data_IF_728838246949
#
_entry.id   IF_728838246949
#
_cell.length_a   1.000
_cell.length_b   1.000
_cell.length_c   1.000
_cell.angle_alpha   90.00
_cell.angle_beta   90.00
_cell.angle_gamma   90.00
#
_symmetry.space_group_name_H-M   'P 1'
#
loop_
_entity.id
_entity.type
_entity.pdbx_description
1 polymer ?
#
# COMPACT_ATOMS: atom_id res chain seq x y z
N UNK A 1 4.95 20.32 -34.65
CA UNK A 1 3.96 18.75 -33.79
C UNK A 1 4.20 19.01 -32.47
N UNK A 2 2.58 19.22 -32.93
CA UNK A 2 2.47 19.44 -31.10
C UNK A 2 2.06 18.38 -30.48
N UNK A 3 2.69 17.66 -29.75
CA UNK A 3 2.29 16.74 -28.88
C UNK A 3 1.15 16.91 -28.04
N UNK A 4 0.06 16.18 -28.40
CA UNK A 4 -1.27 15.79 -27.61
C UNK A 4 -0.55 15.42 -26.62
N UNK A 5 -0.71 15.93 -25.22
CA UNK A 5 -0.66 15.32 -23.97
C UNK A 5 -1.90 14.59 -23.79
N UNK A 6 -2.32 13.39 -24.02
CA UNK A 6 -3.55 12.61 -23.49
C UNK A 6 -4.07 13.22 -22.30
N UNK A 7 -5.23 13.87 -21.92
CA UNK A 7 -5.60 14.74 -20.78
C UNK A 7 -6.23 13.49 -20.06
N UNK A 8 -5.19 13.17 -18.94
CA UNK A 8 -5.41 12.13 -18.53
C UNK A 8 -6.07 11.60 -17.68
N UNK A 9 -7.31 10.71 -18.00
CA UNK A 9 -8.24 10.33 -17.46
C UNK A 9 -8.52 9.96 -15.90
N UNK A 10 -9.72 10.45 -15.46
CA UNK A 10 -9.54 10.35 -13.81
C UNK A 10 -10.03 9.16 -13.60
N UNK A 11 -8.86 8.82 -12.54
CA UNK A 11 -9.64 6.95 -11.45
C UNK A 11 -10.27 6.92 -10.99
N UNK A 12 -10.90 5.93 -11.00
CA UNK A 12 -11.27 5.63 -9.44
C UNK A 12 -10.58 4.79 -8.75
N UNK A 13 -10.34 5.45 -7.47
CA UNK A 13 -9.13 4.74 -6.37
C UNK A 13 -9.92 4.87 -5.17
N UNK A 14 -9.91 3.35 -4.74
CA UNK A 14 -10.59 2.66 -3.28
C UNK A 14 -9.27 2.97 -2.16
N UNK A 15 -9.81 4.04 -1.15
CA UNK A 15 -9.05 4.83 -0.44
C UNK A 15 -8.87 3.48 0.98
N UNK A 16 -8.44 2.93 1.87
CA UNK A 16 -8.77 2.44 3.05
C UNK A 16 -9.20 3.35 4.10
N UNK A 17 -10.19 3.25 4.65
CA UNK A 17 -10.69 3.44 5.75
C UNK A 17 -10.36 2.88 7.43
N UNK A 18 -9.36 2.92 7.97
CA UNK A 18 -9.09 2.18 9.42
C UNK A 18 -9.36 3.15 10.32
N UNK A 19 -8.51 2.39 11.82
CA UNK A 19 -8.64 3.81 12.59
C UNK A 19 -8.21 5.24 12.55
N UNK A 20 -7.21 5.38 11.46
CA UNK A 20 -6.87 6.91 10.96
C UNK A 20 -7.54 7.04 9.61
N UNK A 21 -8.17 8.38 9.94
CA UNK A 21 -8.23 9.21 9.09
C UNK A 21 -7.64 9.19 7.72
N UNK A 22 -7.96 8.53 6.69
CA UNK A 22 -7.74 8.80 5.16
C UNK A 22 -7.67 10.12 4.49
N UNK A 23 -7.96 11.10 5.41
CA UNK A 23 -7.64 12.31 5.10
C UNK A 23 -6.44 12.56 4.93
N UNK A 24 -5.74 12.29 6.17
CA UNK A 24 -4.17 12.17 6.23
C UNK A 24 -3.43 11.77 5.36
N UNK A 25 -3.74 10.64 4.57
CA UNK A 25 -2.59 10.27 3.45
C UNK A 25 -3.49 10.16 2.10
N UNK A 26 -4.74 11.34 2.25
CA UNK A 26 -5.18 11.57 0.52
C UNK A 26 -4.90 13.15 0.57
N UNK A 27 -4.67 12.86 -1.12
CA UNK A 27 -5.01 14.56 -0.95
C UNK A 27 -6.04 15.39 -0.99
N UNK A 28 -6.06 16.76 -0.76
CA UNK A 28 -7.22 17.40 0.17
C UNK A 28 -7.71 18.17 -0.98
N UNK A 29 -7.87 17.91 -2.28
CA UNK A 29 -7.84 18.01 -3.71
C UNK A 29 -7.80 16.96 -4.94
N UNK A 30 -8.73 16.24 -5.47
CA UNK A 30 -8.12 15.26 -6.07
C UNK A 30 -9.07 15.79 -7.53
N UNK A 31 -8.59 15.09 -8.75
CA UNK A 31 -8.70 14.95 -10.28
C UNK A 31 -9.57 13.69 -10.42
N UNK A 32 -9.28 12.93 -9.57
CA UNK A 32 -9.78 11.39 -9.45
C UNK A 32 -11.11 11.33 -7.89
N UNK A 33 -11.65 9.95 -8.62
CA UNK A 33 -13.09 9.62 -7.74
C UNK A 33 -12.07 8.97 -6.61
N UNK A 34 -12.14 9.03 -6.01
CA UNK A 34 -11.74 8.75 -4.69
C UNK A 34 -13.16 7.81 -3.44
N UNK A 35 -13.49 6.35 -3.20
CA UNK A 35 -14.21 6.27 -2.12
C UNK A 35 -13.13 5.60 -1.02
N UNK A 36 -13.65 5.45 0.06
CA UNK A 36 -13.34 4.82 1.17
C UNK A 36 -13.97 3.88 1.68
N UNK A 37 -13.67 2.81 1.85
CA UNK A 37 -14.12 1.87 2.90
C UNK A 37 -13.66 1.58 3.29
N UNK A 38 -14.83 0.74 4.50
CA UNK A 38 -14.11 -0.43 5.71
C UNK A 38 -13.58 -1.46 4.95
N UNK A 39 -12.76 -1.95 5.56
CA UNK A 39 -11.60 -2.79 5.18
C UNK A 39 -11.79 -4.37 6.59
N UNK A 40 -11.35 -5.47 5.92
CA UNK A 40 -11.68 -6.53 7.52
C UNK A 40 -10.25 -6.45 7.75
N UNK A 41 -9.70 -5.96 9.03
CA UNK A 41 -8.34 -6.04 9.51
C UNK A 41 -8.70 -7.31 10.06
N UNK A 42 -7.12 -8.31 9.34
CA UNK A 42 -7.13 -9.33 10.02
C UNK A 42 -6.81 -9.63 11.10
N UNK A 43 -5.93 -8.36 11.91
CA UNK A 43 -5.61 -8.92 13.27
C UNK A 43 -6.40 -9.28 14.31
N UNK A 44 -7.75 -9.29 13.67
CA UNK A 44 -8.75 -9.85 15.05
C UNK A 44 -8.64 -10.89 15.15
N UNK A 45 -8.62 -11.46 13.58
CA UNK A 45 -8.86 -13.23 13.71
C UNK A 45 -7.18 -13.88 13.24
N UNK A 46 -6.83 -13.12 12.83
CA UNK A 46 -4.95 -14.10 12.66
C UNK A 46 -3.85 -13.13 13.10
N UNK A 47 -3.64 -12.74 14.05
CA UNK A 47 -2.38 -12.29 14.78
C UNK A 47 -0.95 -11.95 13.45
N UNK A 48 -0.60 -13.18 13.36
CA UNK A 48 0.18 -12.82 11.86
C UNK A 48 0.48 -12.23 10.97
N UNK A 49 -1.20 -11.87 10.68
CA UNK A 49 -1.75 -11.01 9.32
C UNK A 49 -2.28 -9.50 9.85
N UNK A 50 -1.67 -9.19 11.48
CA UNK A 50 -2.33 -7.66 11.51
C UNK A 50 -1.38 -6.55 10.66
N UNK A 51 -0.66 -6.83 9.92
CA UNK A 51 -0.31 -5.95 8.95
C UNK A 51 -0.44 -6.41 7.46
N UNK A 52 -1.51 -7.37 7.54
CA UNK A 52 -1.95 -7.37 6.12
C UNK A 52 -3.95 -7.53 6.18
N UNK A 53 -4.57 -6.58 4.84
CA UNK A 53 -5.92 -6.63 5.08
C UNK A 53 -6.43 -6.80 4.04
N UNK A 54 -7.84 -7.61 3.97
CA UNK A 54 -8.80 -8.05 2.72
C UNK A 54 -9.56 -6.70 2.32
N UNK A 55 -9.75 -6.08 1.27
CA UNK A 55 -10.61 -5.36 0.62
C UNK A 55 -12.05 -5.87 0.44
N UNK A 56 -12.79 -4.82 1.09
CA UNK A 56 -14.54 -5.60 1.80
C UNK A 56 -15.04 -5.27 0.02
N UNK A 57 -15.12 -6.27 -0.70
CA UNK A 57 -15.76 -6.13 -2.03
C UNK A 57 -17.44 -5.62 -2.39
N UNK A 58 -17.90 -5.33 -1.25
CA UNK A 58 -19.16 -5.29 -1.56
C UNK A 58 -19.66 -3.55 -0.96
N UNK A 59 -20.27 -2.88 -1.95
CA UNK A 59 -20.87 -3.25 -3.34
C UNK A 59 -19.93 -3.36 -3.96
N UNK A 60 -20.15 -4.53 -5.12
CA UNK A 60 -18.67 -4.59 -6.01
C UNK A 60 -18.71 -3.52 -7.10
N UNK A 61 -17.56 -3.28 -6.83
CA UNK A 61 -17.35 -2.15 -8.21
C UNK A 61 -16.05 -2.20 -8.66
N UNK A 62 -16.10 -1.54 -10.05
CA UNK A 62 -14.64 -1.55 -10.30
C UNK A 62 -13.99 -0.70 -10.16
N UNK A 63 -12.38 -0.41 -9.16
CA UNK A 63 -11.61 0.42 -9.03
C UNK A 63 -10.06 0.40 -10.07
N UNK A 64 -9.75 1.14 -10.58
CA UNK A 64 -8.51 1.01 -11.14
C UNK A 64 -7.24 0.96 -10.34
N UNK A 65 -7.58 1.68 -8.86
CA UNK A 65 -5.99 1.64 -8.30
C UNK A 65 -6.71 1.43 -6.57
N UNK A 66 -6.33 0.60 -5.60
CA UNK A 66 -6.02 0.91 -4.21
C UNK A 66 -4.95 1.54 -3.55
N UNK A 67 -5.28 2.88 -2.38
CA UNK A 67 -4.60 3.31 -1.85
C UNK A 67 -4.30 2.40 -0.29
N UNK A 68 -3.50 1.73 -0.07
CA UNK A 68 -3.26 1.33 1.27
C UNK A 68 -2.45 2.20 2.40
N UNK A 69 -2.44 2.01 3.21
CA UNK A 69 -1.73 2.86 4.44
C UNK A 69 -1.71 1.81 5.80
N UNK A 70 -0.27 1.76 5.35
CA UNK A 70 0.17 0.60 7.00
C UNK A 70 0.06 -1.07 6.57
N UNK A 71 -0.85 -1.12 6.18
CA UNK A 71 -1.73 -2.77 6.05
C UNK A 71 -1.21 -3.17 4.60
N UNK A 72 -0.64 -4.33 4.37
CA UNK A 72 -0.82 -4.87 2.67
C UNK A 72 -1.98 -5.29 2.24
N UNK A 73 -2.33 -4.73 1.15
CA UNK A 73 -3.68 -5.32 0.41
C UNK A 73 -3.93 -6.79 -0.22
N UNK A 74 -4.32 -7.70 0.86
CA UNK A 74 -4.07 -8.94 0.23
C UNK A 74 -5.73 -8.98 -0.63
N UNK A 75 -5.62 -9.78 -1.91
CA UNK A 75 -6.56 -9.51 -3.07
C UNK A 75 -5.83 -9.58 -4.17
N UNK A 76 -6.78 -9.52 -5.55
CA UNK A 76 -6.15 -9.32 -6.80
C UNK A 76 -6.01 -7.25 -7.34
N UNK A 77 -6.52 -6.66 -6.96
CA UNK A 77 -6.34 -4.88 -7.29
C UNK A 77 -4.34 -5.20 -7.01
N UNK A 78 -4.70 -3.65 -8.24
CA UNK A 78 -3.01 -2.99 -7.92
C UNK A 78 -3.35 -1.71 -6.87
N UNK A 79 -2.33 -1.49 -6.39
CA UNK A 79 -2.30 -0.64 -5.26
C UNK A 79 -0.97 0.34 -5.18
N UNK A 80 -0.97 1.17 -4.61
CA UNK A 80 0.23 2.22 -3.89
C UNK A 80 -0.31 1.93 -2.15
N UNK A 81 1.07 2.18 -2.02
CA UNK A 81 0.89 1.75 -0.13
C UNK A 81 1.80 2.82 0.84
N UNK A 82 1.09 3.93 1.05
CA UNK A 82 1.79 4.17 2.18
C UNK A 82 2.26 3.62 3.76
N UNK A 83 3.37 4.32 4.21
CA UNK A 83 3.36 3.76 6.02
C UNK A 83 4.45 4.46 6.18
N UNK A 84 4.60 4.64 7.81
CA UNK A 84 4.57 5.80 8.87
C UNK A 84 6.43 5.39 9.35
N UNK A 85 6.97 3.99 9.31
CA UNK A 85 7.96 3.41 9.94
C UNK A 85 8.23 2.50 9.01
N UNK A 86 7.44 1.12 9.24
CA UNK A 86 7.92 -0.24 9.04
C UNK A 86 7.37 -0.90 8.24
N UNK A 87 7.63 -1.62 6.87
CA UNK A 87 6.38 -1.91 6.58
C UNK A 87 7.27 -3.83 4.98
N UNK A 88 6.81 -4.76 5.83
CA UNK A 88 5.71 -5.13 6.23
C UNK A 88 5.87 -4.39 7.83
N UNK A 89 4.69 -4.83 9.13
CA UNK A 89 4.89 -4.09 10.66
C UNK A 89 5.22 -6.11 10.80
N UNK A 90 6.09 -6.85 11.23
CA UNK A 90 6.06 -8.22 11.21
C UNK A 90 6.63 -7.71 13.21
N UNK A 91 7.30 -7.24 13.91
CA UNK A 91 7.41 -6.93 15.18
C UNK A 91 7.83 -8.51 15.13
N UNK A 92 8.96 -9.00 15.27
CA UNK A 92 10.04 -10.39 15.62
C UNK A 92 9.36 -11.42 14.81
N UNK A 93 8.16 -11.27 13.98
CA UNK A 93 7.82 -12.34 12.62
C UNK A 93 8.48 -12.44 11.16
N UNK A 94 9.25 -11.55 11.11
CA UNK A 94 9.92 -11.86 9.91
C UNK A 94 10.30 -13.35 8.90
N UNK A 95 10.22 -14.20 9.92
CA UNK A 95 10.67 -15.49 9.52
C UNK A 95 9.49 -16.39 9.34
N UNK A 96 8.10 -15.98 9.63
CA UNK A 96 6.86 -16.13 9.13
C UNK A 96 6.36 -16.23 7.86
N UNK A 97 5.59 -17.31 7.31
CA UNK A 97 5.24 -17.38 6.30
C UNK A 97 3.91 -15.89 5.35
N UNK A 98 3.40 -15.58 6.61
CA UNK A 98 2.55 -14.41 6.79
C UNK A 98 3.32 -12.90 6.35
N UNK A 99 4.87 -13.08 6.80
CA UNK A 99 5.63 -12.03 6.31
C UNK A 99 6.23 -12.31 5.01
N UNK A 100 6.58 -13.49 4.74
CA UNK A 100 7.11 -13.71 3.20
C UNK A 100 5.84 -13.17 1.87
N UNK A 101 4.42 -13.68 2.10
CA UNK A 101 2.87 -13.68 1.46
C UNK A 101 3.18 -12.04 1.44
N UNK A 102 3.38 -11.04 2.73
CA UNK A 102 3.40 -9.78 2.53
C UNK A 102 4.63 -9.22 1.32
N UNK A 103 5.78 -9.78 1.54
CA UNK A 103 7.28 -9.01 1.06
C UNK A 103 6.48 -9.76 -0.64
N UNK A 104 6.08 -11.02 -1.42
CA UNK A 104 6.17 -11.01 -1.93
C UNK A 104 4.94 -9.92 -2.95
N UNK A 105 3.89 -10.02 -2.32
CA UNK A 105 3.04 -8.70 -2.47
C UNK A 105 3.49 -7.76 -2.37
N UNK A 106 4.34 -7.19 -1.94
CA UNK A 106 5.00 -5.66 -2.11
C UNK A 106 6.04 -5.98 -3.40
N UNK A 107 6.37 -7.41 -3.49
CA UNK A 107 7.61 -7.53 -5.12
C UNK A 107 7.26 -7.74 -6.07
N UNK A 108 5.33 -8.02 -6.08
CA UNK A 108 4.80 -7.99 -7.22
C UNK A 108 4.40 -6.86 -8.31
N UNK A 109 3.99 -7.08 -9.01
CA UNK A 109 3.72 -5.92 -10.31
C UNK A 109 2.70 -5.45 -10.17
N UNK A 110 1.61 -5.75 -8.81
CA UNK A 110 0.72 -5.03 -8.56
C UNK A 110 0.85 -4.15 -7.11
N UNK A 111 1.46 -4.04 -6.80
CA UNK A 111 2.29 -2.54 -5.98
C UNK A 111 3.26 -2.38 -6.59
N UNK A 112 2.47 -1.18 -7.23
CA UNK A 112 2.86 0.05 -8.14
C UNK A 112 3.91 0.91 -7.50
N UNK A 113 3.73 1.16 -5.96
CA UNK A 113 4.63 2.02 -5.35
C UNK A 113 4.77 2.01 -3.94
N UNK A 114 5.60 2.18 -3.20
CA UNK A 114 5.91 2.35 -1.94
C UNK A 114 5.94 3.25 -1.34
N UNK A 115 4.87 4.47 -0.34
CA UNK A 115 5.18 5.42 -0.41
C UNK A 115 5.83 6.27 0.84
N UNK A 116 7.04 6.14 1.11
CA UNK A 116 7.54 6.77 2.38
C UNK A 116 6.90 8.61 3.15
N UNK A 117 5.97 8.38 4.33
CA UNK A 117 5.61 9.52 4.94
C UNK A 117 6.88 10.78 4.85
N UNK A 118 8.09 10.16 5.35
CA UNK A 118 9.01 10.84 5.76
C UNK A 118 10.18 10.53 5.32
N UNK A 119 11.41 11.09 5.76
CA UNK A 119 12.59 10.34 5.06
C UNK A 119 13.11 9.32 6.49
N UNK A 120 12.99 9.35 7.85
CA UNK A 120 13.02 8.74 8.52
C UNK A 120 11.98 7.50 8.39
N UNK A 121 10.77 7.74 7.88
CA UNK A 121 10.30 5.92 7.26
C UNK A 121 10.96 5.92 6.47
N UNK A 122 11.61 6.34 5.40
CA UNK A 122 12.45 5.88 4.43
C UNK A 122 13.55 4.84 4.77
N UNK A 123 14.28 5.76 5.39
CA UNK A 123 15.42 4.74 6.29
C UNK A 123 15.20 3.75 6.82
N UNK A 124 14.18 4.01 7.77
CA UNK A 124 13.48 2.66 8.57
C UNK A 124 13.63 1.71 7.72
N UNK A 125 12.75 1.74 6.73
CA UNK A 125 12.75 0.85 5.60
C UNK A 125 13.67 0.12 4.93
N UNK A 126 14.43 1.01 4.79
CA UNK A 126 15.77 0.69 4.00
C UNK A 126 16.52 -0.08 5.03
N UNK A 127 16.62 0.35 6.24
CA UNK A 127 17.53 -0.33 7.08
C UNK A 127 16.83 -1.81 7.20
N UNK A 128 15.62 -1.67 7.53
CA UNK A 128 14.66 -3.17 7.42
C UNK A 128 15.14 -4.51 6.88
N UNK A 129 15.76 -3.70 5.55
CA UNK A 129 15.42 -4.92 4.32
C UNK A 129 16.63 -4.96 3.55
N UNK A 130 17.64 -4.41 4.43
CA UNK A 130 19.57 -4.18 3.97
C UNK A 130 19.70 -5.23 3.08
N UNK A 131 19.06 -6.39 4.02
CA UNK A 131 19.65 -8.05 3.85
C UNK A 131 18.89 -8.50 3.04
N UNK A 132 17.88 -7.85 2.43
CA UNK A 132 17.04 -8.59 1.66
C UNK A 132 17.45 -8.77 0.18
N UNK A 133 17.11 -9.92 -0.53
CA UNK A 133 17.99 -10.47 -2.17
C UNK A 133 17.32 -9.11 -3.03
N UNK A 134 16.08 -8.89 -3.11
CA UNK A 134 15.46 -8.16 -4.04
C UNK A 134 15.46 -6.83 -3.52
N UNK A 135 16.31 -6.15 -2.69
CA UNK A 135 16.09 -4.54 -2.11
C UNK A 135 16.04 -3.69 -3.12
N UNK A 136 16.94 -4.05 -4.58
CA UNK A 136 16.65 -3.30 -5.73
C UNK A 136 15.12 -3.12 -6.17
N UNK A 137 14.58 -4.37 -6.05
CA UNK A 137 13.35 -3.92 -6.33
C UNK A 137 12.23 -3.56 -6.01
N UNK A 138 12.34 -3.51 -4.39
CA UNK A 138 11.71 -2.59 -3.18
C UNK A 138 12.23 -0.77 -3.34
N UNK A 139 13.72 -0.79 -3.65
CA UNK A 139 13.76 0.74 -3.88
C UNK A 139 13.19 1.49 -5.17
N UNK A 140 13.52 0.37 -6.41
CA UNK A 140 12.50 0.96 -7.37
C UNK A 140 10.95 1.37 -7.43
N UNK A 141 10.45 0.99 -6.14
CA UNK A 141 8.83 1.17 -6.04
C UNK A 141 8.83 2.12 -5.29
N UNK A 142 9.64 2.34 -4.12
CA UNK A 142 10.21 3.57 -3.10
C UNK A 142 9.89 5.07 -3.83
N UNK A 143 8.90 5.85 -3.13
CA UNK A 143 9.22 6.91 -3.84
C UNK A 143 8.82 7.81 -1.82
N UNK A 144 9.75 8.67 -1.76
CA UNK A 144 9.37 9.70 -0.48
C UNK A 144 8.41 11.27 -0.82
N UNK A 145 7.49 11.04 0.09
CA UNK A 145 6.55 12.34 -0.28
C UNK A 145 7.34 13.69 1.10
#
# INVERSE_FOLDING_TARGET
MTSRTAQARALNILGIRDRYPFSFNSPRTSRHNIETRRFLPLDKYFPPLGAATFVNPWPPKHFDLLHAWNRIPLGPSRFIIGYESHLPRAWGREHTAAYQLMMDTLLSKRCRRIIAVSKAAEHTFLSQHENHPRIDELKAKLIQR
#
